data_IF_635310505258
#
_entry.id   IF_635310505258
#
_cell.length_a   1.000
_cell.length_b   1.000
_cell.length_c   1.000
_cell.angle_alpha   90.00
_cell.angle_beta   90.00
_cell.angle_gamma   90.00
#
_symmetry.space_group_name_H-M   'P 1'
#
loop_
_entity.id
_entity.type
_entity.pdbx_description
1 polymer ?
#
# COMPACT_ATOMS: atom_id res chain seq x y z
N UNK A 1 -17.04 -61.44 -24.45
CA UNK A 1 -15.94 -61.41 -23.05
C UNK A 1 -15.38 -60.20 -23.18
N UNK A 2 -15.54 -59.15 -24.07
CA UNK A 2 -15.00 -57.71 -24.20
C UNK A 2 -15.59 -56.76 -24.08
N UNK A 3 -16.91 -56.58 -23.13
CA UNK A 3 -17.49 -55.64 -22.20
C UNK A 3 -17.06 -55.62 -21.02
N UNK A 4 -16.69 -56.88 -20.54
CA UNK A 4 -16.86 -56.80 -18.86
C UNK A 4 -15.35 -56.24 -18.37
N UNK A 5 -14.13 -56.64 -19.76
CA UNK A 5 -12.54 -56.01 -19.61
C UNK A 5 -12.98 -54.55 -19.68
N UNK A 6 -13.34 -53.76 -21.01
CA UNK A 6 -13.52 -52.52 -20.56
C UNK A 6 -14.31 -51.64 -19.30
N UNK A 7 -15.42 -52.31 -18.49
CA UNK A 7 -15.80 -52.10 -17.60
C UNK A 7 -14.81 -51.61 -16.30
N UNK A 8 -13.74 -52.82 -16.39
CA UNK A 8 -12.52 -52.93 -15.34
C UNK A 8 -11.86 -51.78 -15.19
N UNK A 9 -11.27 -51.29 -16.64
CA UNK A 9 -10.07 -50.65 -16.95
C UNK A 9 -10.85 -49.23 -16.84
N UNK A 10 -11.93 -49.02 -17.16
CA UNK A 10 -12.68 -47.89 -17.03
C UNK A 10 -13.26 -47.43 -15.45
N UNK A 11 -13.42 -48.42 -14.97
CA UNK A 11 -13.22 -48.13 -13.38
C UNK A 11 -11.60 -48.07 -12.78
N UNK A 12 -11.38 -48.75 -13.10
CA UNK A 12 -9.48 -48.31 -12.54
C UNK A 12 -9.18 -46.69 -13.23
N UNK A 13 -9.53 -46.52 -14.15
CA UNK A 13 -9.07 -45.16 -14.82
C UNK A 13 -10.07 -44.13 -13.53
N UNK A 14 -10.96 -44.33 -13.18
CA UNK A 14 -12.04 -43.46 -12.50
C UNK A 14 -11.63 -43.59 -11.11
N UNK A 15 -10.59 -44.91 -10.25
CA UNK A 15 -10.17 -44.85 -9.09
C UNK A 15 -8.38 -43.93 -9.22
N UNK A 16 -8.07 -43.97 -10.39
CA UNK A 16 -6.78 -43.08 -10.45
C UNK A 16 -6.96 -41.87 -10.36
N UNK A 17 -7.88 -41.14 -10.86
CA UNK A 17 -8.60 -39.65 -11.30
C UNK A 17 -8.92 -39.26 -9.72
N UNK A 18 -9.50 -40.19 -9.44
CA UNK A 18 -10.34 -39.44 -7.75
C UNK A 18 -9.12 -39.41 -6.66
N UNK A 19 -7.46 -40.11 -7.23
CA UNK A 19 -6.69 -39.59 -6.32
C UNK A 19 -5.94 -38.61 -6.20
N UNK A 20 -6.04 -37.89 -7.12
CA UNK A 20 -4.66 -36.89 -7.56
C UNK A 20 -5.77 -35.79 -7.08
N UNK A 21 -6.98 -35.29 -6.76
CA UNK A 21 -7.36 -34.17 -6.57
C UNK A 21 -7.48 -33.30 -4.71
N UNK A 22 -6.81 -34.23 -3.82
CA UNK A 22 -7.03 -34.24 -2.66
C UNK A 22 -5.61 -32.65 -2.47
N UNK A 23 -5.94 -31.95 -2.17
CA UNK A 23 -5.18 -30.86 -1.61
C UNK A 23 -4.99 -30.96 -0.44
N UNK A 24 -3.55 -31.12 -0.38
CA UNK A 24 -3.37 -31.28 0.94
C UNK A 24 -2.95 -30.19 2.12
N UNK A 25 -4.04 -29.22 2.28
CA UNK A 25 -3.74 -28.25 3.26
C UNK A 25 -3.76 -28.49 4.73
N UNK A 26 -3.27 -29.85 4.94
CA UNK A 26 -2.70 -30.70 6.44
C UNK A 26 -1.77 -31.28 5.91
N UNK A 27 -0.83 -31.41 6.85
CA UNK A 27 0.19 -32.12 6.96
C UNK A 27 -0.45 -33.36 7.42
N UNK A 28 0.26 -34.54 6.58
CA UNK A 28 0.11 -35.92 7.02
C UNK A 28 -0.03 -36.23 8.37
N UNK A 29 -0.68 -37.38 9.12
CA UNK A 29 -0.78 -37.70 10.32
C UNK A 29 0.87 -37.85 11.11
N UNK A 30 0.68 -36.54 12.17
CA UNK A 30 1.84 -36.39 13.15
C UNK A 30 1.73 -38.06 14.04
N UNK A 31 2.33 -39.11 14.21
CA UNK A 31 2.26 -39.71 15.24
C UNK A 31 2.53 -39.44 16.58
N UNK A 32 3.64 -38.61 16.56
CA UNK A 32 4.06 -38.09 18.29
C UNK A 32 4.24 -36.45 17.72
N UNK A 33 3.37 -35.86 17.73
CA UNK A 33 3.57 -33.98 17.33
C UNK A 33 4.77 -33.38 18.09
N UNK A 34 4.64 -33.91 19.51
CA UNK A 34 5.44 -33.35 20.43
C UNK A 34 5.15 -31.61 20.62
N UNK A 35 6.18 -31.03 20.31
CA UNK A 35 5.73 -29.51 20.29
C UNK A 35 5.02 -29.26 19.13
N UNK A 36 5.35 -29.57 18.13
CA UNK A 36 4.97 -29.04 16.80
C UNK A 36 3.95 -28.26 16.34
N UNK A 37 2.98 -28.37 17.57
CA UNK A 37 2.00 -27.40 17.56
C UNK A 37 2.34 -26.96 19.08
N UNK A 38 2.71 -25.56 19.25
CA UNK A 38 2.83 -24.87 20.11
C UNK A 38 1.71 -23.79 20.35
N UNK A 39 1.53 -23.27 21.68
CA UNK A 39 0.45 -22.03 21.59
C UNK A 39 0.93 -20.85 20.73
N UNK A 40 2.34 -20.66 20.67
CA UNK A 40 2.77 -19.60 20.06
C UNK A 40 2.21 -19.65 18.33
N UNK A 41 1.80 -18.25 17.82
CA UNK A 41 1.21 -17.79 16.65
C UNK A 41 2.54 -17.41 15.65
N UNK A 42 2.80 -18.56 14.40
CA UNK A 42 3.81 -18.43 13.58
C UNK A 42 3.40 -17.55 12.47
N UNK A 43 4.03 -17.16 11.58
CA UNK A 43 3.78 -16.64 10.11
C UNK A 43 3.15 -17.61 9.47
N UNK A 44 2.09 -17.10 8.96
CA UNK A 44 1.23 -17.97 8.04
C UNK A 44 0.43 -19.27 8.50
N UNK A 45 0.44 -19.51 9.96
CA UNK A 45 0.00 -21.00 10.29
C UNK A 45 -1.76 -20.69 10.82
N UNK A 46 -1.60 -19.51 11.60
CA UNK A 46 -3.35 -19.44 11.59
C UNK A 46 -3.24 -17.69 11.91
N UNK A 47 -4.84 -17.48 11.65
CA UNK A 47 -4.44 -15.67 12.25
C UNK A 47 -3.77 -15.44 13.65
N UNK A 48 -3.37 -14.43 13.87
CA UNK A 48 -3.56 -14.14 15.09
C UNK A 48 -4.08 -13.97 15.99
N UNK A 49 -4.43 -14.08 17.05
CA UNK A 49 -5.14 -13.85 18.65
C UNK A 49 -5.44 -12.27 18.86
N UNK A 50 -7.08 -11.92 18.53
CA UNK A 50 -6.85 -10.41 18.26
C UNK A 50 -6.96 -9.84 20.13
N UNK A 51 -6.59 -8.65 20.51
CA UNK A 51 -6.61 -8.46 21.91
C UNK A 51 -8.13 -8.56 22.58
N UNK A 52 -7.93 -8.69 23.55
CA UNK A 52 -9.56 -8.54 24.46
C UNK A 52 -10.35 -7.48 24.03
N UNK A 53 -11.53 -7.44 23.89
CA UNK A 53 -12.42 -6.52 23.04
C UNK A 53 -12.20 -5.11 24.46
N UNK A 54 -12.09 -4.49 23.99
CA UNK A 54 -11.78 -2.91 24.47
C UNK A 54 -10.86 -2.25 25.08
N UNK A 55 -9.76 -3.65 25.06
CA UNK A 55 -8.61 -3.39 24.95
C UNK A 55 -7.78 -1.53 24.01
N UNK A 56 -7.37 -1.03 24.62
CA UNK A 56 -6.88 0.21 23.89
C UNK A 56 -5.65 0.23 24.06
N UNK A 57 -4.40 0.48 23.31
CA UNK A 57 -3.33 0.98 22.97
C UNK A 57 -2.80 1.83 23.81
N UNK A 58 -1.59 1.85 24.18
CA UNK A 58 -1.37 3.01 25.45
C UNK A 58 -1.33 4.44 24.68
N UNK A 59 -0.69 4.68 23.38
CA UNK A 59 -0.61 5.81 23.26
C UNK A 59 -1.59 6.06 21.63
N UNK A 60 -2.72 5.21 21.79
CA UNK A 60 -3.65 5.30 20.78
C UNK A 60 -4.62 6.62 21.09
N UNK A 61 -4.47 6.96 19.71
CA UNK A 61 -5.29 8.64 19.86
C UNK A 61 -6.41 7.72 19.05
N UNK A 62 -7.61 7.77 19.14
CA UNK A 62 -8.71 8.16 18.55
C UNK A 62 -8.75 9.27 17.04
N UNK A 63 -8.88 8.50 16.12
CA UNK A 63 -9.84 9.54 15.00
C UNK A 63 -10.88 9.54 14.58
N UNK A 64 -10.94 11.06 15.04
CA UNK A 64 -13.14 11.02 15.04
C UNK A 64 -13.64 11.03 14.07
N UNK A 65 -13.08 11.52 12.71
CA UNK A 65 -13.38 11.12 11.26
C UNK A 65 -14.03 9.99 10.70
N UNK A 66 -15.25 9.86 10.58
CA UNK A 66 -15.70 8.53 9.93
C UNK A 66 -15.15 8.58 8.05
N UNK A 67 -15.30 7.33 7.81
CA UNK A 67 -15.48 7.68 5.98
C UNK A 67 -15.59 8.92 4.95
N UNK A 68 -17.45 8.88 5.61
CA UNK A 68 -17.52 10.43 4.88
C UNK A 68 -17.68 11.57 5.29
N UNK A 69 -16.42 11.64 6.12
CA UNK A 69 -16.70 12.91 6.96
C UNK A 69 -15.24 13.78 5.89
N UNK A 70 -15.22 14.02 4.79
CA UNK A 70 -14.19 14.31 4.00
C UNK A 70 -14.00 15.86 4.07
N UNK A 71 -15.61 16.71 4.21
CA UNK A 71 -15.06 17.80 4.04
C UNK A 71 -14.83 18.64 5.31
N UNK A 72 -15.65 17.91 6.43
CA UNK A 72 -15.21 18.11 7.76
C UNK A 72 -13.76 18.27 8.63
N UNK A 73 -13.05 17.05 7.70
CA UNK A 73 -11.89 16.88 8.08
C UNK A 73 -10.70 17.51 7.44
N UNK A 74 -11.20 18.05 6.13
CA UNK A 74 -10.48 18.90 5.44
C UNK A 74 -10.53 20.68 6.28
N UNK A 75 -12.14 20.94 6.61
CA UNK A 75 -11.46 22.52 7.54
C UNK A 75 -11.44 22.28 8.33
N UNK A 76 -11.14 21.25 9.17
CA UNK A 76 -10.80 21.11 11.12
C UNK A 76 -9.45 20.74 10.68
N UNK A 77 -8.74 19.94 9.85
CA UNK A 77 -7.43 19.25 10.01
C UNK A 77 -6.46 20.44 9.90
N UNK A 78 -5.93 20.74 10.63
CA UNK A 78 -4.37 21.46 9.56
C UNK A 78 -2.90 20.47 10.02
N UNK A 79 -2.24 20.68 9.16
CA UNK A 79 -1.13 19.67 9.34
C UNK A 79 0.06 20.55 10.40
N UNK A 80 0.20 19.44 11.43
CA UNK A 80 0.94 19.87 12.57
C UNK A 80 2.38 20.51 12.41
N UNK A 81 2.90 19.29 11.45
CA UNK A 81 4.34 19.14 11.11
C UNK A 81 4.89 20.04 10.11
N UNK A 82 5.85 21.03 10.28
CA UNK A 82 6.46 22.11 9.55
C UNK A 82 7.40 21.10 8.57
N UNK A 83 7.42 22.08 7.48
CA UNK A 83 8.12 21.50 6.13
C UNK A 83 9.64 21.39 6.36
N UNK A 84 10.31 20.84 7.48
CA UNK A 84 11.74 20.72 7.54
C UNK A 84 12.07 19.48 6.77
N UNK A 85 13.73 19.69 6.45
CA UNK A 85 14.18 18.70 5.65
C UNK A 85 13.60 17.42 6.11
N UNK A 86 13.97 17.08 7.84
CA UNK A 86 13.83 15.54 8.22
C UNK A 86 12.45 15.11 8.10
N UNK A 87 11.37 16.02 8.32
CA UNK A 87 9.71 15.61 7.59
C UNK A 87 9.68 15.46 6.25
N UNK A 88 10.31 15.92 5.64
CA UNK A 88 10.43 15.39 3.81
C UNK A 88 10.51 14.78 3.93
N UNK A 89 11.81 14.28 4.07
CA UNK A 89 12.96 12.90 4.02
C UNK A 89 12.13 11.68 4.58
N UNK A 90 11.35 12.07 5.82
CA UNK A 90 10.40 10.58 6.20
C UNK A 90 9.04 10.60 5.43
N UNK A 91 8.33 11.53 4.94
CA UNK A 91 7.75 11.39 4.07
C UNK A 91 7.87 11.05 2.61
N UNK A 92 8.82 11.54 2.03
CA UNK A 92 9.61 10.74 1.10
C UNK A 92 9.85 9.22 1.09
N UNK A 93 10.56 8.88 2.39
CA UNK A 93 10.59 7.34 2.44
C UNK A 93 9.06 6.80 2.58
N UNK A 94 8.53 7.05 3.42
CA UNK A 94 6.98 6.73 3.43
C UNK A 94 5.47 6.20 2.27
N UNK A 95 6.14 7.80 1.61
CA UNK A 95 5.24 7.79 0.14
C UNK A 95 6.44 6.89 -0.78
N UNK A 96 7.54 6.47 -0.98
CA UNK A 96 8.19 5.74 -1.59
C UNK A 96 7.65 4.18 -1.32
N UNK A 97 7.54 3.64 -0.14
CA UNK A 97 7.28 2.75 0.29
C UNK A 97 5.86 2.43 0.25
N UNK A 98 5.14 3.05 0.25
CA UNK A 98 3.84 2.90 0.46
C UNK A 98 2.75 3.49 -0.82
N UNK A 99 2.57 4.79 -1.29
CA UNK A 99 2.16 5.30 -2.57
C UNK A 99 2.62 5.18 -3.45
N UNK A 100 3.55 4.91 -3.87
CA UNK A 100 4.73 4.65 -5.44
C UNK A 100 3.91 3.56 -6.13
N UNK A 101 3.53 2.48 -5.42
CA UNK A 101 3.29 1.52 -6.34
C UNK A 101 1.85 2.10 -7.26
N UNK A 102 0.85 2.68 -6.71
CA UNK A 102 0.15 3.30 -7.44
C UNK A 102 -0.20 4.40 -7.90
N UNK A 103 0.59 5.04 -7.08
CA UNK A 103 0.74 6.49 -7.50
C UNK A 103 2.16 7.32 -8.28
N UNK A 104 2.72 6.25 -8.49
CA UNK A 104 4.04 6.41 -9.17
C UNK A 104 5.30 7.37 -8.55
N UNK A 105 6.14 7.87 -9.07
CA UNK A 105 7.43 8.33 -8.36
C UNK A 105 7.04 9.44 -8.68
N UNK A 106 6.85 10.14 -9.19
CA UNK A 106 6.00 11.99 -9.55
C UNK A 106 4.90 12.08 -9.00
N UNK A 107 3.79 10.94 -8.36
CA UNK A 107 2.79 11.58 -8.20
C UNK A 107 1.75 11.56 -9.18
N UNK A 108 1.65 11.31 -10.64
CA UNK A 108 1.40 11.18 -12.28
C UNK A 108 0.12 10.25 -11.88
N UNK A 109 -0.23 9.00 -10.86
CA UNK A 109 -0.65 8.10 -11.25
C UNK A 109 -0.37 6.95 -11.85
N UNK A 110 0.54 7.13 -12.42
CA UNK A 110 1.38 5.97 -13.07
C UNK A 110 2.48 5.09 -12.35
N UNK A 111 1.89 4.26 -11.03
CA UNK A 111 2.71 3.20 -10.28
C UNK A 111 2.78 2.39 -10.96
N UNK A 112 3.64 0.61 -10.32
CA UNK A 112 4.06 0.07 -11.16
C UNK A 112 3.00 -1.27 -11.66
N UNK A 113 1.43 -1.05 -10.44
CA UNK A 113 0.80 -1.84 -10.39
C UNK A 113 -0.12 -1.33 -11.41
N UNK A 114 0.09 -0.80 -12.30
CA UNK A 114 -1.29 -0.30 -13.34
C UNK A 114 -0.31 -0.58 -14.50
N UNK A 115 -0.77 -1.10 -15.77
CA UNK A 115 -2.46 -1.49 -15.81
C UNK A 115 -3.12 -2.24 -15.09
N UNK A 116 -2.31 -3.60 -13.90
CA UNK A 116 -3.11 -4.56 -13.74
C UNK A 116 -4.03 -4.01 -12.54
N UNK A 117 -4.23 -2.83 -11.73
CA UNK A 117 -5.26 -2.24 -11.15
C UNK A 117 -5.57 -0.96 -11.57
N UNK A 118 -6.88 -0.38 -11.32
CA UNK A 118 -7.19 0.86 -11.89
C UNK A 118 -6.03 1.59 -11.25
N UNK A 119 -6.06 2.93 -12.50
CA UNK A 119 -5.34 3.94 -12.37
C UNK A 119 -5.54 4.88 -11.37
N UNK A 120 -5.05 5.49 -10.37
CA UNK A 120 -5.70 6.68 -9.82
C UNK A 120 -5.53 7.85 -10.21
N UNK A 121 -6.43 8.78 -9.93
CA UNK A 121 -6.14 9.92 -10.18
C UNK A 121 -4.50 10.86 -9.82
N UNK A 122 -4.15 11.20 -10.97
CA UNK A 122 -2.81 12.08 -10.72
C UNK A 122 -2.89 13.34 -9.32
N UNK A 123 -2.18 12.85 -8.64
CA UNK A 123 -1.79 14.12 -7.53
C UNK A 123 -1.50 15.22 -7.95
N UNK A 124 -1.19 15.58 -8.95
CA UNK A 124 -0.56 17.11 -9.79
C UNK A 124 -1.91 17.58 -10.11
N UNK A 125 -2.97 17.21 -10.55
CA UNK A 125 -4.03 17.97 -11.00
C UNK A 125 -4.58 19.25 -9.90
N UNK A 126 -5.08 20.08 -11.05
CA UNK A 126 -5.79 21.30 -9.77
C UNK A 126 -6.91 20.79 -9.09
N UNK A 127 -7.30 20.57 -9.34
CA UNK A 127 -8.15 19.37 -8.35
C UNK A 127 -8.08 18.65 -7.26
N UNK A 128 -6.80 18.19 -7.27
CA UNK A 128 -6.05 17.49 -5.83
C UNK A 128 -5.49 18.51 -4.90
N UNK A 129 -4.67 19.45 -5.96
CA UNK A 129 -3.51 20.67 -5.55
C UNK A 129 -4.59 21.73 -4.67
N UNK A 130 -5.96 21.92 -5.11
CA UNK A 130 -6.79 22.56 -4.40
C UNK A 130 -7.35 21.92 -2.79
N UNK A 131 -7.08 20.76 -2.94
CA UNK A 131 -7.54 20.07 -1.37
C UNK A 131 -6.92 20.92 -0.31
N UNK A 132 -7.40 21.11 0.79
CA UNK A 132 -6.70 21.24 2.26
C UNK A 132 -5.46 20.02 2.66
N UNK A 133 -4.67 20.13 3.17
CA UNK A 133 -4.10 18.98 3.79
C UNK A 133 -4.73 18.03 4.62
N UNK A 134 -5.84 18.28 5.62
CA UNK A 134 -6.13 17.91 6.63
C UNK A 134 -7.29 16.98 5.02
N UNK A 135 -7.69 17.00 4.18
CA UNK A 135 -8.33 16.22 3.17
C UNK A 135 -7.79 15.41 2.57
N UNK A 136 -6.61 15.63 2.53
CA UNK A 136 -5.27 14.47 1.86
C UNK A 136 -5.00 13.45 3.10
N UNK A 137 -4.45 13.96 4.16
CA UNK A 137 -4.24 13.27 5.86
C UNK A 137 -5.50 12.62 5.46
N UNK A 138 -7.03 12.95 5.76
CA UNK A 138 -8.02 12.15 5.87
C UNK A 138 -8.13 10.57 5.02
N UNK A 139 -8.01 11.38 3.58
CA UNK A 139 -8.16 10.03 2.12
C UNK A 139 -6.98 8.89 2.40
N UNK A 140 -5.56 9.17 2.80
CA UNK A 140 -4.46 8.30 3.44
C UNK A 140 -5.20 7.78 4.94
N UNK A 141 -5.78 8.06 5.94
CA UNK A 141 -6.32 7.67 7.31
C UNK A 141 -7.52 6.69 7.17
N UNK A 142 -8.20 7.43 6.23
CA UNK A 142 -9.90 6.28 5.77
C UNK A 142 -9.78 5.27 4.37
N UNK A 143 -9.25 6.12 3.61
CA UNK A 143 -9.26 5.17 1.85
C UNK A 143 -9.54 6.07 1.55
N UNK A 144 -10.36 6.12 0.19
CA UNK A 144 -11.05 6.55 -0.22
C UNK A 144 -11.41 5.91 -1.65
N UNK A 145 -12.39 5.14 -2.44
CA UNK A 145 -12.83 4.15 -3.48
C UNK A 145 -12.46 3.12 -3.11
N UNK A 146 -11.49 2.58 -4.39
CA UNK A 146 -10.25 1.79 -4.68
C UNK A 146 -9.14 1.90 -3.37
N UNK A 147 -8.74 3.05 -3.20
CA UNK A 147 -7.70 3.49 -2.16
C UNK A 147 -8.24 2.52 -0.94
N UNK A 148 -7.10 2.10 0.07
CA UNK A 148 -7.42 1.49 0.95
C UNK A 148 -6.67 2.69 1.99
N UNK A 149 -7.19 2.57 3.23
CA UNK A 149 -6.34 3.17 4.47
C UNK A 149 -5.06 2.63 4.61
N UNK A 150 -4.57 3.36 5.12
CA UNK A 150 -2.95 3.71 5.76
C UNK A 150 -2.80 3.71 7.00
N UNK A 151 -3.94 3.22 8.01
CA UNK A 151 -3.62 3.76 9.19
C UNK A 151 -3.18 2.79 10.36
N UNK A 152 -3.35 1.54 9.38
CA UNK A 152 -2.82 0.76 10.33
C UNK A 152 -0.52 0.64 9.81
N UNK A 153 -0.55 1.00 8.80
CA UNK A 153 0.89 1.03 8.24
C UNK A 153 1.42 1.89 8.43
N UNK A 154 0.96 3.13 8.79
CA UNK A 154 1.66 4.64 9.05
C UNK A 154 0.76 5.41 10.70
N UNK A 155 1.79 5.69 10.92
CA UNK A 155 1.46 6.58 12.10
C UNK A 155 0.75 7.82 11.88
N UNK A 156 0.11 8.96 13.01
CA UNK A 156 -0.43 10.03 12.31
C UNK A 156 0.87 11.28 12.11
N UNK A 157 2.09 11.09 12.33
CA UNK A 157 2.75 11.83 11.86
C UNK A 157 3.53 11.09 10.36
N UNK A 158 3.52 10.35 10.66
CA UNK A 158 4.34 9.69 9.32
C UNK A 158 3.09 9.90 7.93
N UNK A 159 1.75 10.20 8.23
CA UNK A 159 1.01 10.50 7.37
C UNK A 159 1.20 12.16 7.16
N UNK A 160 1.13 12.66 8.37
CA UNK A 160 1.24 13.82 8.14
C UNK A 160 2.93 14.18 7.15
N UNK A 161 3.24 13.81 7.40
CA UNK A 161 5.21 13.78 6.83
C UNK A 161 4.68 13.48 4.73
N UNK A 162 3.96 12.44 4.70
CA UNK A 162 3.68 12.21 3.35
C UNK A 162 2.87 13.37 2.90
N UNK A 163 1.70 14.34 3.30
CA UNK A 163 1.06 15.05 2.97
C UNK A 163 1.96 16.28 2.57
N UNK A 164 3.15 16.58 3.52
CA UNK A 164 4.24 17.68 2.76
C UNK A 164 5.08 17.15 2.02
N UNK A 165 5.32 16.01 1.63
CA UNK A 165 6.10 15.43 0.66
C UNK A 165 5.24 15.36 -1.08
N UNK A 166 4.14 14.99 -0.54
CA UNK A 166 3.04 15.29 -1.43
C UNK A 166 3.11 16.76 -2.57
N UNK A 167 2.93 17.94 -1.26
CA UNK A 167 3.11 19.06 -1.37
C UNK A 167 4.06 19.36 -2.71
N UNK A 168 5.48 18.96 -2.10
CA UNK A 168 6.97 18.89 -2.96
C UNK A 168 6.61 18.45 -4.08
N UNK A 169 6.18 17.58 -4.39
CA UNK A 169 5.73 16.60 -5.83
C UNK A 169 5.03 17.83 -6.48
N UNK A 170 3.51 18.57 -5.58
CA UNK A 170 3.16 19.25 -6.73
C UNK A 170 3.91 20.59 -6.86
N UNK A 171 4.66 21.04 -6.24
CA UNK A 171 5.81 22.31 -6.25
C UNK A 171 6.55 21.97 -7.30
N UNK A 172 7.08 20.62 -7.20
CA UNK A 172 8.19 20.25 -8.42
C UNK A 172 7.70 20.15 -9.65
N UNK A 173 6.38 19.42 -9.89
CA UNK A 173 5.58 19.55 -10.57
C UNK A 173 5.30 20.88 -11.61
N UNK A 174 4.89 22.09 -11.15
CA UNK A 174 4.73 23.37 -11.21
C UNK A 174 5.40 24.12 -10.60
N UNK A 175 6.84 24.96 -10.76
CA UNK A 175 7.36 25.32 -10.18
C UNK A 175 6.93 27.07 -10.07
N UNK A 176 7.09 27.60 -9.39
CA UNK A 176 6.99 28.96 -8.75
C UNK A 176 8.11 29.95 -9.83
N UNK A 177 7.49 30.98 -10.17
CA UNK A 177 8.76 31.84 -10.99
C UNK A 177 9.90 32.12 -9.94
N UNK A 178 9.60 32.53 -8.59
CA UNK A 178 10.27 32.68 -7.29
C UNK A 178 11.41 31.40 -7.55
N UNK A 179 10.73 30.14 -7.11
CA UNK A 179 11.71 28.75 -7.49
C UNK A 179 12.27 28.47 -8.72
N UNK A 180 12.03 29.11 -9.78
CA UNK A 180 12.67 28.85 -11.31
C UNK A 180 14.02 30.18 -10.86
N UNK A 181 14.03 31.60 -10.66
CA UNK A 181 15.04 32.27 -9.89
C UNK A 181 15.97 31.43 -9.19
N UNK A 182 15.26 31.09 -7.92
CA UNK A 182 16.26 30.46 -7.00
C UNK A 182 17.03 29.21 -7.32
N UNK A 183 16.75 28.39 -7.86
CA UNK A 183 16.75 27.15 -8.84
C UNK A 183 18.41 27.80 -10.02
N UNK A 184 18.16 29.10 -10.74
CA UNK A 184 19.17 29.13 -11.29
C UNK A 184 20.24 30.19 -10.58
N UNK A 185 20.03 30.94 -9.39
CA UNK A 185 21.11 31.14 -8.63
C UNK A 185 21.63 30.38 -7.86
N UNK A 186 21.37 29.20 -7.63
CA UNK A 186 22.22 27.16 -7.44
C UNK A 186 22.54 26.83 -8.13
N UNK A 187 22.85 27.19 -9.62
CA UNK A 187 23.30 26.38 -10.45
C UNK A 187 22.78 25.15 -10.42
N UNK A 188 21.50 24.83 -10.19
CA UNK A 188 20.08 23.31 -9.90
C UNK A 188 20.15 23.05 -11.44
N UNK A 189 20.63 22.93 -12.50
CA UNK A 189 20.06 22.04 -13.38
C UNK A 189 19.42 20.96 -13.48
N UNK A 190 18.18 20.93 -13.60
CA UNK A 190 17.04 19.53 -13.89
C UNK A 190 16.75 19.19 -15.26
N UNK A 191 17.58 19.55 -16.27
CA UNK A 191 17.78 19.20 -17.50
C UNK A 191 18.63 17.41 -17.60
N UNK A 192 18.83 17.03 -16.75
CA UNK A 192 19.86 16.01 -16.54
C UNK A 192 19.52 15.31 -15.68
N UNK A 193 18.77 15.24 -14.87
CA UNK A 193 18.67 14.44 -13.13
C UNK A 193 16.49 13.97 -14.19
N UNK A 194 16.58 13.58 -15.30
CA UNK A 194 15.93 12.48 -15.24
C UNK A 194 15.98 11.63 -14.59
N UNK A 195 14.55 11.51 -13.33
CA UNK A 195 14.70 10.75 -12.19
C UNK A 195 15.09 9.05 -12.67
N UNK A 196 15.56 8.67 -12.02
CA UNK A 196 16.09 7.43 -12.31
C UNK A 196 14.91 6.28 -12.26
N UNK A 197 14.32 6.05 -13.39
CA UNK A 197 13.67 5.04 -13.87
C UNK A 197 13.87 4.31 -13.77
N UNK A 198 15.29 3.32 -13.63
CA UNK A 198 15.18 2.49 -13.47
C UNK A 198 14.64 1.64 -12.22
N UNK A 199 13.30 1.26 -12.93
CA UNK A 199 12.73 0.24 -11.36
C UNK A 199 13.16 -0.47 -10.98
N UNK A 200 13.70 -1.05 -10.24
CA UNK A 200 14.12 -2.48 -9.65
C UNK A 200 13.03 -3.06 -10.49
N UNK A 201 13.57 -4.21 -11.31
CA UNK A 201 12.89 -5.52 -12.21
C UNK A 201 12.72 -6.52 -11.41
N UNK A 202 11.41 -5.92 -10.16
CA UNK A 202 11.77 -6.70 -9.13
C UNK A 202 10.60 -8.00 -9.82
N UNK A 203 10.19 -8.24 -11.04
CA UNK A 203 10.10 -9.67 -11.09
C UNK A 203 11.17 -9.67 -13.06
N UNK A 204 11.03 -11.23 -12.98
CA UNK A 204 11.87 -11.20 -14.18
C UNK A 204 10.75 -11.73 -15.29
N UNK A 205 11.34 -10.93 -16.81
CA UNK A 205 9.92 -11.06 -17.73
C UNK A 205 9.96 -12.61 -17.76
N UNK A 206 8.48 -13.13 -18.03
CA UNK A 206 8.54 -14.34 -18.10
C UNK A 206 8.07 -14.78 -19.56
#
# INVERSE_FOLDING_TARGET
MSKRFSASVLFGLLLLACGCSRQKSKPMLEYMPNMAHSPAVKAQERPMFLPVSGTVPWDWEAYPYGVGDTLKAAAELANPLPATLEVLEAGRKSFNTFCIVCHGAKGDGKGYIIPKFPQPPSLLTDRVRDWPDGRIFHVISRGQQTMPDYSFQLDPAQRWAVVNYVRVLERAARPTTADLALMKKLGVDFSEDEPDTSTPKLWPER
#
